data_IF_275712740266
#
_entry.id   IF_275712740266
#
_cell.length_a   1.000
_cell.length_b   1.000
_cell.length_c   1.000
_cell.angle_alpha   90.00
_cell.angle_beta   90.00
_cell.angle_gamma   90.00
#
_symmetry.space_group_name_H-M   'P 1'
#
loop_
_entity.id
_entity.type
_entity.pdbx_description
1 polymer ?
#
# COMPACT_ATOMS: atom_id res chain seq x y z
N UNK A 1 0.53 12.19 -16.65
CA UNK A 1 -0.21 11.85 -15.10
C UNK A 1 0.48 11.10 -14.39
N UNK A 2 1.29 10.77 -13.08
CA UNK A 2 1.64 9.77 -12.12
C UNK A 2 0.82 8.93 -11.39
N UNK A 3 0.24 7.75 -11.25
CA UNK A 3 -0.71 7.15 -10.24
C UNK A 3 0.57 6.33 -9.12
N UNK A 4 0.35 7.23 -7.87
CA UNK A 4 1.00 6.64 -6.55
C UNK A 4 0.19 5.79 -5.52
N UNK A 5 -0.02 5.16 -5.33
CA UNK A 5 -0.32 4.51 -3.99
C UNK A 5 0.81 4.29 -2.88
N UNK A 6 0.10 4.69 -1.55
CA UNK A 6 0.61 4.31 -0.32
C UNK A 6 0.28 3.63 0.77
N UNK A 7 0.36 2.70 1.71
CA UNK A 7 -0.63 2.00 2.15
C UNK A 7 0.46 1.09 3.29
N UNK A 8 -0.06 1.90 4.38
CA UNK A 8 0.05 1.21 5.37
C UNK A 8 -0.19 -0.66 5.87
N UNK A 9 0.54 -1.46 5.79
CA UNK A 9 0.19 -2.95 5.90
C UNK A 9 -0.84 -3.15 7.12
N UNK A 10 -1.87 -3.70 7.22
CA UNK A 10 -2.89 -4.41 8.28
C UNK A 10 -2.08 -5.80 8.30
N UNK A 11 -3.25 -6.14 9.44
CA UNK A 11 -2.75 -8.12 9.61
C UNK A 11 -2.82 -9.16 8.93
N UNK A 12 -4.02 -8.42 8.08
CA UNK A 12 -3.98 -9.05 6.32
C UNK A 12 -4.24 -8.31 5.43
N UNK A 13 -3.70 -8.29 4.41
CA UNK A 13 -3.99 -7.65 3.39
C UNK A 13 -5.71 -7.67 2.79
N UNK A 14 -6.06 -6.47 3.31
CA UNK A 14 -7.62 -6.29 2.57
C UNK A 14 -8.16 -6.64 1.18
N UNK A 15 -9.42 -6.80 1.24
CA UNK A 15 -9.93 -7.02 -0.09
C UNK A 15 -9.38 -5.71 -1.21
N UNK A 16 -8.52 -6.08 -1.58
CA UNK A 16 -8.54 -5.22 -2.56
C UNK A 16 -7.09 -4.36 -2.65
N UNK A 17 -6.40 -4.91 -2.08
CA UNK A 17 -4.83 -4.47 -1.27
C UNK A 17 -4.04 -5.13 -3.32
N UNK A 18 -4.06 -5.89 -4.00
CA UNK A 18 -3.35 -6.35 -5.15
C UNK A 18 -4.19 -5.84 -5.88
N UNK A 19 -5.58 -5.26 -6.19
CA UNK A 19 -6.11 -4.66 -6.81
C UNK A 19 -5.31 -2.91 -7.27
N UNK A 20 -5.20 -2.89 -5.90
CA UNK A 20 -4.14 -1.39 -5.47
C UNK A 20 -2.91 -1.13 -6.02
N UNK A 21 -2.17 -2.29 -5.71
CA UNK A 21 -0.66 -2.84 -6.48
C UNK A 21 -1.11 -2.75 -7.93
N UNK A 22 -1.68 -2.97 -8.88
CA UNK A 22 -1.66 -3.83 -9.83
C UNK A 22 -2.51 -2.05 -10.59
N UNK A 23 -3.27 -1.27 -10.09
CA UNK A 23 -2.96 0.34 -10.72
C UNK A 23 -2.03 1.10 -10.60
N UNK A 24 -1.50 0.73 -9.39
CA UNK A 24 -0.46 1.71 -9.15
C UNK A 24 0.55 1.53 -10.22
N UNK A 25 1.07 2.77 -11.15
CA UNK A 25 2.66 3.24 -11.47
C UNK A 25 3.82 3.08 -10.16
N UNK A 26 3.82 3.52 -9.10
CA UNK A 26 4.39 3.43 -7.61
C UNK A 26 3.90 2.74 -7.46
N UNK A 27 4.04 1.66 -6.12
CA UNK A 27 3.46 1.64 -4.77
C UNK A 27 4.64 1.26 -3.33
N UNK A 28 3.83 1.95 -2.75
CA UNK A 28 4.90 2.11 -1.47
C UNK A 28 4.19 1.52 -0.27
N UNK A 29 4.87 0.40 0.33
CA UNK A 29 4.35 -0.44 1.43
C UNK A 29 4.80 0.03 2.65
N UNK A 30 4.36 0.90 4.00
CA UNK A 30 5.16 1.10 4.98
C UNK A 30 5.48 -0.09 5.99
N UNK A 31 6.48 -0.94 5.87
CA UNK A 31 6.70 -1.82 6.72
C UNK A 31 6.81 -1.80 7.96
N UNK A 32 6.77 -0.68 8.61
CA UNK A 32 7.01 -0.21 10.46
C UNK A 32 6.74 1.09 10.38
N UNK A 33 6.49 1.27 11.75
CA UNK A 33 5.84 2.20 12.10
C UNK A 33 6.14 2.31 13.71
N UNK A 34 6.93 4.02 13.77
CA UNK A 34 7.51 4.19 15.34
C UNK A 34 6.15 4.19 16.01
N UNK A 35 6.07 3.29 16.85
CA UNK A 35 5.08 3.78 18.47
C UNK A 35 6.07 4.63 19.27
N UNK A 36 5.36 5.79 19.67
CA UNK A 36 6.04 6.35 20.99
C UNK A 36 5.33 5.81 22.32
#
# INVERSE_FOLDING_TARGET
>A
MRIAGVLQPGYLPWLGFFDQVARAEIFVLLDDVQYT
#
